data_IF_155720933036
#
_entry.id   IF_155720933036
#
_cell.length_a   1.000
_cell.length_b   1.000
_cell.length_c   1.000
_cell.angle_alpha   90.00
_cell.angle_beta   90.00
_cell.angle_gamma   90.00
#
_symmetry.space_group_name_H-M   'P 1'
#
loop_
_entity.id
_entity.type
_entity.pdbx_description
1 polymer ?
#
# COMPACT_ATOMS: atom_id res chain seq x y z
N UNK A 1 38.28 -40.57 25.35
CA UNK A 1 37.02 -39.91 26.52
C UNK A 1 36.83 -38.49 25.54
N UNK A 2 36.24 -38.12 25.20
CA UNK A 2 35.73 -36.79 24.15
C UNK A 2 35.58 -35.15 25.12
N UNK A 3 36.52 -34.28 24.52
CA UNK A 3 36.54 -33.39 25.10
C UNK A 3 35.12 -32.52 24.77
N UNK A 4 34.60 -31.86 25.84
CA UNK A 4 33.23 -31.76 25.97
C UNK A 4 33.13 -30.67 25.17
N UNK A 5 32.17 -30.14 24.52
CA UNK A 5 31.27 -28.84 23.87
C UNK A 5 31.78 -28.15 24.14
N UNK A 6 32.09 -26.77 23.51
CA UNK A 6 31.91 -25.27 23.53
C UNK A 6 31.12 -24.66 23.53
N UNK A 7 30.63 -24.60 24.21
CA UNK A 7 29.08 -23.48 24.29
C UNK A 7 29.59 -21.89 23.73
N UNK A 8 29.41 -21.97 21.95
CA UNK A 8 29.68 -20.54 21.49
C UNK A 8 28.29 -20.09 21.62
N UNK A 9 27.68 -19.68 22.46
CA UNK A 9 26.61 -18.45 22.56
C UNK A 9 27.19 -17.24 23.05
N UNK A 10 28.19 -16.62 21.97
CA UNK A 10 28.45 -15.34 21.61
C UNK A 10 27.11 -14.70 21.71
N UNK A 11 26.03 -14.24 22.42
CA UNK A 11 24.92 -13.26 22.57
C UNK A 11 25.59 -11.73 23.44
N UNK A 12 26.80 -11.71 22.99
CA UNK A 12 27.08 -10.60 24.02
C UNK A 12 28.18 -9.55 22.74
N UNK A 13 27.71 -9.32 21.46
CA UNK A 13 27.98 -7.99 20.77
C UNK A 13 27.43 -7.01 21.26
N UNK A 14 28.28 -6.33 21.92
CA UNK A 14 27.68 -4.80 22.60
C UNK A 14 26.95 -4.11 21.53
N UNK A 15 25.86 -3.57 21.15
CA UNK A 15 25.38 -3.24 20.49
C UNK A 15 25.82 -2.09 20.17
N UNK A 16 26.82 -1.26 18.99
CA UNK A 16 27.41 -0.52 18.90
C UNK A 16 26.34 0.83 18.84
N UNK A 17 25.96 1.78 19.45
CA UNK A 17 24.91 2.64 19.25
C UNK A 17 25.50 3.44 17.52
N UNK A 18 24.54 3.25 17.00
CA UNK A 18 24.57 3.83 15.50
C UNK A 18 24.12 5.74 15.71
N UNK A 19 25.21 6.15 15.58
CA UNK A 19 25.61 7.83 15.39
C UNK A 19 24.90 8.20 14.28
N UNK A 20 23.42 8.74 14.86
CA UNK A 20 22.19 9.40 13.65
C UNK A 20 22.46 10.57 13.82
N UNK A 21 23.87 11.33 13.63
CA UNK A 21 24.92 12.32 13.26
C UNK A 21 25.29 11.84 12.06
N UNK A 22 25.66 10.54 11.67
CA UNK A 22 26.66 10.07 10.62
C UNK A 22 25.88 9.48 9.50
N UNK A 23 24.82 9.08 9.85
CA UNK A 23 24.04 8.04 9.07
C UNK A 23 22.06 9.09 8.58
N UNK A 24 22.07 9.00 7.22
CA UNK A 24 20.79 9.83 6.65
C UNK A 24 20.34 8.31 6.11
N UNK A 25 19.69 7.95 6.77
CA UNK A 25 18.67 6.38 6.06
C UNK A 25 17.47 7.18 5.59
N UNK A 26 17.71 7.25 4.05
CA UNK A 26 16.72 7.10 3.07
C UNK A 26 16.08 6.18 2.81
N UNK A 27 14.79 5.99 2.99
CA UNK A 27 13.80 4.97 2.90
C UNK A 27 13.48 5.42 1.38
N UNK A 28 13.33 4.51 0.46
CA UNK A 28 12.57 4.43 -1.03
C UNK A 28 11.64 3.22 -1.01
N UNK A 29 10.55 3.60 -0.34
CA UNK A 29 9.30 2.64 -0.18
C UNK A 29 9.00 2.60 -1.62
N UNK A 30 9.47 1.68 -2.55
CA UNK A 30 8.92 1.11 -3.90
C UNK A 30 8.35 0.37 -3.42
N UNK A 31 7.32 0.94 -3.96
CA UNK A 31 5.68 0.15 -3.91
C UNK A 31 6.16 -0.45 -5.54
N UNK A 32 5.70 -1.52 -5.63
CA UNK A 32 5.66 -2.32 -7.13
C UNK A 32 4.18 -2.51 -7.62
N UNK A 33 3.60 -2.35 -8.74
CA UNK A 33 2.41 -2.81 -8.84
C UNK A 33 2.39 -4.19 -8.76
N UNK A 34 1.08 -4.82 -7.97
CA UNK A 34 0.71 -6.02 -7.53
C UNK A 34 0.22 -6.54 -8.74
N UNK A 35 0.77 -7.53 -9.22
CA UNK A 35 0.39 -8.69 -10.29
C UNK A 35 -1.36 -8.56 -10.52
N UNK A 36 -1.59 -8.78 -9.01
CA UNK A 36 -3.34 -9.09 -9.27
C UNK A 36 -4.03 -7.46 -9.61
N UNK A 37 -2.99 -6.54 -9.44
CA UNK A 37 -3.50 -4.85 -9.34
C UNK A 37 -3.50 -5.23 -11.06
N UNK A 38 -2.95 -5.42 -11.80
CA UNK A 38 -2.68 -4.96 -13.15
C UNK A 38 -3.43 -6.16 -14.40
N UNK A 39 -4.14 -7.52 -13.33
CA UNK A 39 -5.01 -8.03 -14.30
C UNK A 39 -6.33 -8.47 -13.98
N UNK A 40 -6.59 -7.32 -12.64
CA UNK A 40 -8.14 -7.31 -12.28
C UNK A 40 -8.29 -5.64 -11.30
N UNK A 41 -7.29 -4.94 -10.77
CA UNK A 41 -7.64 -4.27 -10.70
C UNK A 41 -7.65 -3.03 -11.30
N UNK A 42 -7.30 -2.64 -12.06
CA UNK A 42 -7.54 -1.67 -13.30
C UNK A 42 -9.09 -1.30 -13.35
N UNK A 43 -9.59 -2.15 -13.53
CA UNK A 43 -11.45 -2.41 -13.90
C UNK A 43 -12.17 -1.50 -12.67
N UNK A 44 -11.61 -1.68 -11.55
CA UNK A 44 -12.01 -1.00 -10.34
C UNK A 44 -11.54 0.06 -9.84
N UNK A 45 -9.99 0.15 -9.69
CA UNK A 45 -9.35 1.30 -8.72
C UNK A 45 -8.34 2.11 -10.03
N UNK A 46 -8.85 2.16 -11.15
CA UNK A 46 -8.21 2.51 -12.36
C UNK A 46 -6.62 2.42 -12.02
N UNK A 47 -5.91 2.76 -13.52
CA UNK A 47 -4.59 2.54 -13.72
C UNK A 47 -3.66 2.85 -12.22
N UNK A 48 -2.52 1.94 -11.98
CA UNK A 48 -1.87 1.70 -10.56
C UNK A 48 -0.87 2.72 -10.50
N UNK A 49 -0.67 3.38 -9.58
CA UNK A 49 0.06 4.49 -8.86
C UNK A 49 0.71 4.14 -7.32
N UNK A 50 1.83 4.32 -7.16
CA UNK A 50 1.81 3.76 -5.92
C UNK A 50 1.30 5.08 -4.83
N UNK A 51 1.02 5.89 -4.75
CA UNK A 51 0.22 6.80 -4.23
C UNK A 51 -1.16 6.58 -3.97
N UNK A 52 -1.81 5.74 -4.60
CA UNK A 52 -3.61 5.12 -5.12
C UNK A 52 -3.02 3.57 -4.36
N UNK A 53 -2.52 2.98 -4.89
CA UNK A 53 -1.62 1.98 -3.77
C UNK A 53 -1.98 2.10 -2.29
N UNK A 54 -1.24 3.26 -1.51
CA UNK A 54 -1.35 3.37 -0.21
C UNK A 54 -2.82 3.86 0.20
N UNK A 55 -3.28 4.75 -0.39
CA UNK A 55 -4.69 4.90 -0.20
C UNK A 55 -5.57 3.88 -0.22
N UNK A 56 -5.78 2.57 -1.19
CA UNK A 56 -6.61 1.86 -1.31
C UNK A 56 -6.27 0.82 0.22
N UNK A 57 -5.06 0.64 0.40
CA UNK A 57 -4.74 0.01 1.31
C UNK A 57 -4.56 0.74 2.54
N UNK A 58 -4.76 1.75 2.85
CA UNK A 58 -5.18 2.95 4.26
C UNK A 58 -6.76 2.39 4.56
N UNK A 59 -7.80 2.66 3.54
CA UNK A 59 -8.96 2.86 3.52
C UNK A 59 -9.21 1.17 3.84
N UNK A 60 -8.83 -0.12 3.33
CA UNK A 60 -9.22 -1.17 3.20
C UNK A 60 -8.10 -1.94 4.37
N UNK A 61 -7.62 -1.49 5.04
CA UNK A 61 -6.59 -2.03 6.16
C UNK A 61 -6.01 -3.14 5.67
N UNK A 62 -5.75 -2.94 4.23
CA UNK A 62 -4.93 -4.13 3.54
C UNK A 62 -3.37 -3.64 3.89
N UNK A 63 -2.62 -4.73 3.52
CA UNK A 63 -0.90 -5.05 3.63
C UNK A 63 -0.48 -5.15 2.24
N UNK A 64 0.80 -5.37 1.98
CA UNK A 64 1.44 -5.42 0.91
C UNK A 64 1.64 -7.09 0.45
N UNK A 65 1.18 -7.76 2.24
CA UNK A 65 1.05 -9.11 2.06
C UNK A 65 -0.07 -9.89 1.91
N UNK A 66 -1.24 -9.08 1.76
CA UNK A 66 -2.31 -9.67 1.56
C UNK A 66 -2.72 -9.22 -0.27
N UNK A 67 -1.80 -8.72 -0.94
CA UNK A 67 -1.50 -8.60 -2.31
C UNK A 67 -1.23 -10.05 -2.82
N UNK A 68 -0.07 -10.20 -2.27
CA UNK A 68 0.61 -11.59 -2.34
C UNK A 68 -0.06 -12.41 -2.44
N UNK A 69 -1.19 -12.81 -1.46
CA UNK A 69 -2.35 -13.44 -1.33
C UNK A 69 -3.49 -13.72 -2.33
N UNK A 70 -3.49 -12.67 -3.42
CA UNK A 70 -4.40 -12.45 -3.66
C UNK A 70 -5.39 -13.31 -4.81
N UNK A 71 -6.44 -13.50 -4.66
CA UNK A 71 -7.23 -14.53 -5.30
C UNK A 71 -7.22 -15.70 -4.98
N UNK A 72 -6.37 -16.34 -3.83
CA UNK A 72 -6.61 -17.23 -2.69
C UNK A 72 -7.77 -17.83 -2.00
N UNK A 73 -7.73 -18.83 -1.91
CA UNK A 73 -9.15 -19.01 -0.80
C UNK A 73 -9.14 -18.50 0.23
N UNK A 74 -9.86 -17.52 0.82
CA UNK A 74 -9.87 -16.76 1.86
C UNK A 74 -9.13 -15.06 2.18
N UNK A 75 -8.23 -15.45 0.63
CA UNK A 75 -8.02 -13.92 0.71
C UNK A 75 -8.20 -12.60 1.35
N UNK A 76 -7.88 -11.62 1.56
CA UNK A 76 -8.66 -10.04 1.58
C UNK A 76 -8.74 -9.59 0.04
N UNK A 77 -7.55 -9.76 -0.66
CA UNK A 77 -7.87 -9.02 -1.39
C UNK A 77 -8.33 -10.11 -2.73
N UNK A 78 -9.58 -10.34 -3.29
CA UNK A 78 -9.69 -10.96 -4.23
C UNK A 78 -10.80 -10.09 -5.47
N UNK A 79 -11.44 -10.84 -6.45
CA UNK A 79 -11.73 -10.11 -7.74
C UNK A 79 -13.52 -9.36 -6.94
N UNK A 80 -14.03 -10.77 -6.32
CA UNK A 80 -15.26 -9.69 -5.76
C UNK A 80 -15.17 -9.26 -4.54
N UNK A 81 -14.21 -8.56 -4.27
CA UNK A 81 -13.72 -7.54 -2.59
C UNK A 81 -13.06 -6.54 -3.60
N UNK A 82 -12.74 -6.48 -4.88
CA UNK A 82 -12.36 -5.38 -5.21
C UNK A 82 -13.63 -4.27 -5.90
N UNK A 83 -14.13 -4.74 -6.51
CA UNK A 83 -15.56 -3.94 -6.36
C UNK A 83 -16.28 -3.48 -4.88
N UNK A 84 -16.23 -3.85 -3.74
CA UNK A 84 -15.98 -3.24 -2.89
C UNK A 84 -15.40 -1.97 -2.07
N UNK A 85 -13.67 -2.24 -2.65
CA UNK A 85 -12.68 -1.85 -1.95
C UNK A 85 -12.96 -0.18 -3.33
N UNK A 86 -13.50 -0.54 -4.30
CA UNK A 86 -13.41 0.70 -5.13
C UNK A 86 -14.51 1.17 -4.70
N UNK A 87 -15.62 1.00 -4.26
CA UNK A 87 -16.50 1.91 -3.15
C UNK A 87 -16.46 2.28 -2.02
N UNK A 88 -15.57 1.62 -1.26
CA UNK A 88 -15.16 1.86 -0.28
C UNK A 88 -13.89 3.87 -0.33
N UNK A 89 -12.90 3.34 -1.20
CA UNK A 89 -12.25 4.30 -1.58
C UNK A 89 -13.16 5.29 -2.31
N UNK A 90 -13.47 5.14 -3.28
CA UNK A 90 -14.35 6.51 -4.05
C UNK A 90 -15.27 7.16 -3.03
N UNK A 91 -15.74 6.83 -1.82
CA UNK A 91 -16.67 7.52 -0.76
C UNK A 91 -15.55 8.17 -0.02
N UNK A 92 -14.33 7.55 0.18
CA UNK A 92 -12.85 8.33 0.63
C UNK A 92 -12.99 9.42 0.29
N UNK A 93 -12.48 9.05 -1.19
CA UNK A 93 -11.91 10.30 -1.97
C UNK A 93 -13.39 11.86 -2.09
N UNK A 94 -13.99 11.14 -2.20
CA UNK A 94 -15.11 12.28 -2.01
C UNK A 94 -15.26 12.80 -1.13
N UNK A 95 -15.48 12.20 -0.03
CA UNK A 95 -15.80 12.78 1.55
C UNK A 95 -14.27 13.59 1.87
N UNK A 96 -13.10 13.60 0.96
CA UNK A 96 -11.90 14.39 1.11
C UNK A 96 -12.10 15.45 0.11
N UNK A 97 -12.60 15.12 -0.93
CA UNK A 97 -12.85 16.61 -2.02
C UNK A 97 -14.01 17.29 -1.37
N UNK A 98 -15.26 17.05 -0.66
CA UNK A 98 -16.03 17.52 0.14
C UNK A 98 -15.44 18.47 1.01
N UNK A 99 -14.61 18.04 1.43
CA UNK A 99 -14.17 18.70 2.53
C UNK A 99 -12.68 19.70 2.35
N UNK A 100 -12.32 20.34 1.00
CA UNK A 100 -11.65 20.66 0.47
C UNK A 100 -10.49 20.61 0.49
N UNK A 101 -10.12 19.41 0.63
CA UNK A 101 -8.84 18.21 0.63
C UNK A 101 -8.83 17.30 -0.15
N UNK A 102 -8.63 17.39 -1.75
CA UNK A 102 -9.26 16.84 -2.73
C UNK A 102 -7.21 15.93 -2.94
N UNK A 103 -7.33 14.15 -2.84
CA UNK A 103 -6.31 13.42 -2.67
C UNK A 103 -6.30 13.25 -4.41
N UNK A 104 -4.38 13.69 -4.21
CA UNK A 104 -4.25 14.12 -5.91
C UNK A 104 -2.82 12.51 -5.48
N UNK A 105 -3.06 12.37 -7.08
CA UNK A 105 -1.51 11.50 -8.10
C UNK A 105 -0.20 12.57 -7.79
N UNK A 106 0.81 11.44 -7.96
CA UNK A 106 2.30 12.12 -7.94
C UNK A 106 2.69 13.38 -8.84
N UNK A 107 2.09 13.30 -9.97
CA UNK A 107 1.62 14.03 -11.22
C UNK A 107 0.74 15.49 -11.08
N UNK A 108 0.41 14.90 -9.84
CA UNK A 108 -0.82 16.56 -9.30
C UNK A 108 -1.93 16.20 -9.96
N UNK A 109 -2.70 15.02 -10.54
CA UNK A 109 -3.93 15.28 -10.97
C UNK A 109 -4.69 14.60 -9.95
N UNK A 110 -6.11 14.61 -9.89
CA UNK A 110 -6.81 14.23 -8.95
C UNK A 110 -7.16 12.74 -8.80
N UNK A 111 -6.80 12.17 -7.69
CA UNK A 111 -6.82 10.71 -8.01
C UNK A 111 -8.21 9.65 -8.42
N UNK A 112 -7.93 9.29 -9.34
CA UNK A 112 -9.38 9.09 -10.20
C UNK A 112 -9.37 7.35 -9.82
N UNK A 113 -10.40 6.73 -10.22
CA UNK A 113 -11.19 5.30 -10.21
C UNK A 113 -11.42 5.10 -11.52
N UNK A 114 -11.31 3.88 -11.92
CA UNK A 114 -12.31 3.75 -13.01
C UNK A 114 -13.59 3.77 -13.28
N UNK A 115 -14.19 3.94 -14.44
CA UNK A 115 -15.22 4.64 -15.23
C UNK A 115 -16.50 4.26 -13.90
N UNK A 116 -16.84 3.29 -13.71
CA UNK A 116 -17.39 2.60 -12.91
C UNK A 116 -17.94 3.13 -11.30
N UNK A 117 -16.81 4.68 -10.77
CA UNK A 117 -16.55 4.41 -9.70
C UNK A 117 -16.09 5.88 -9.02
N UNK A 118 -16.14 6.66 -10.38
CA UNK A 118 -15.83 7.95 -10.27
C UNK A 118 -15.99 8.85 -9.27
N UNK A 119 -15.12 9.70 -9.05
CA UNK A 119 -15.01 10.71 -7.85
C UNK A 119 -15.25 12.08 -8.51
N UNK A 120 -16.38 12.85 -7.67
CA UNK A 120 -16.43 13.90 -8.60
C UNK A 120 -15.86 15.27 -8.00
N UNK A 121 -15.02 15.66 -9.24
CA UNK A 121 -13.93 16.78 -8.74
C UNK A 121 -14.42 17.77 -9.46
N UNK A 122 -15.64 18.18 -9.51
CA UNK A 122 -16.38 19.32 -10.81
C UNK A 122 -16.24 20.99 -10.15
N UNK A 123 -15.86 20.68 -9.00
CA UNK A 123 -15.93 21.95 -8.15
C UNK A 123 -14.32 22.41 -8.11
N UNK A 124 -13.39 21.88 -8.80
CA UNK A 124 -12.36 22.16 -9.07
C UNK A 124 -11.29 22.59 -10.55
N UNK A 125 -12.55 22.17 -11.18
CA UNK A 125 -12.34 22.73 -12.87
C UNK A 125 -12.67 23.66 -13.30
#
# INVERSE_FOLDING_TARGET
>A
MFPSPIDRNQWNSSSENLDGTRYTFKFNEQYSEPTYWSWFGEGFLGPWTPQKYIVVNSVMGWTVNDWSQAGQAGAKVSYGRLGFAAKAVRNYLQEQADNDTPVKDKDGSYMQLADGYTVDYSRYE
#
